data_IF_829314653611
#
_entry.id   IF_829314653611
#
_cell.length_a   1.000
_cell.length_b   1.000
_cell.length_c   1.000
_cell.angle_alpha   90.00
_cell.angle_beta   90.00
_cell.angle_gamma   90.00
#
_symmetry.space_group_name_H-M   'P 1'
#
loop_
_entity.id
_entity.type
_entity.pdbx_description
1 polymer ?
#
# COMPACT_ATOMS: atom_id res chain seq x y z
N UNK A 1 -32.02 19.98 -1.33
CA UNK A 1 -30.73 18.69 -1.35
C UNK A 1 -29.70 19.27 -0.20
N UNK A 2 -30.37 18.49 0.77
CA UNK A 2 -28.95 19.26 2.04
C UNK A 2 -27.72 18.97 1.52
N UNK A 3 -26.47 19.78 2.06
CA UNK A 3 -25.44 20.09 2.16
C UNK A 3 -24.60 18.75 2.95
N UNK A 4 -24.14 17.59 2.06
CA UNK A 4 -23.47 16.62 2.92
C UNK A 4 -22.79 17.32 3.51
N UNK A 5 -22.55 17.45 5.40
CA UNK A 5 -21.44 18.03 5.93
C UNK A 5 -19.79 17.61 5.57
N UNK A 6 -19.13 17.49 4.76
CA UNK A 6 -17.87 17.49 5.22
C UNK A 6 -17.45 17.94 6.77
N UNK A 7 -17.13 16.74 7.21
CA UNK A 7 -16.09 17.06 8.92
C UNK A 7 -14.93 17.34 8.54
N UNK A 8 -14.49 18.42 10.04
CA UNK A 8 -13.11 18.21 10.06
C UNK A 8 -12.39 16.81 10.41
N UNK A 9 -11.32 16.48 10.94
CA UNK A 9 -11.02 15.23 11.54
C UNK A 9 -11.00 15.69 12.40
N UNK A 10 -11.19 16.65 13.32
CA UNK A 10 -11.07 16.69 15.13
C UNK A 10 -13.53 16.46 15.01
N UNK A 11 -13.55 16.92 14.39
CA UNK A 11 -15.27 16.83 14.34
C UNK A 11 -15.60 15.51 14.00
N UNK A 12 -14.87 14.34 13.41
CA UNK A 12 -15.08 13.08 12.87
C UNK A 12 -14.18 12.51 13.57
N UNK A 13 -13.63 12.69 14.66
CA UNK A 13 -12.93 11.72 15.93
C UNK A 13 -14.37 12.46 16.91
N UNK A 14 -14.44 13.43 17.38
CA UNK A 14 -15.47 13.74 18.51
C UNK A 14 -16.40 12.59 17.86
N UNK A 15 -17.01 12.40 16.84
CA UNK A 15 -18.43 11.80 16.45
C UNK A 15 -18.30 10.51 16.32
N UNK A 16 -17.00 9.78 15.87
CA UNK A 16 -16.71 8.55 16.45
C UNK A 16 -17.19 7.82 18.27
N UNK A 17 -17.28 9.14 18.82
CA UNK A 17 -17.64 8.54 20.55
C UNK A 17 -16.14 8.09 21.07
N UNK A 18 -14.91 8.15 21.09
CA UNK A 18 -13.86 7.37 21.25
C UNK A 18 -13.94 5.55 21.14
N UNK A 19 -15.02 5.19 20.69
CA UNK A 19 -15.20 4.33 20.30
C UNK A 19 -14.02 3.79 19.61
N UNK A 20 -13.48 1.86 19.48
CA UNK A 20 -12.18 1.19 18.54
C UNK A 20 -12.56 1.77 17.57
N UNK A 21 -10.77 2.75 17.40
CA UNK A 21 -10.77 3.40 16.26
C UNK A 21 -10.10 2.11 14.96
N UNK A 22 -10.42 2.37 13.90
CA UNK A 22 -9.37 1.92 12.64
C UNK A 22 -8.89 2.61 11.20
N UNK A 23 -7.62 3.00 11.24
CA UNK A 23 -7.40 3.90 10.19
C UNK A 23 -7.00 2.79 9.30
N UNK A 24 -7.39 3.05 7.63
CA UNK A 24 -6.98 2.08 6.78
C UNK A 24 -6.41 3.45 5.70
N UNK A 25 -4.93 3.25 5.13
CA UNK A 25 -3.91 3.99 4.87
C UNK A 25 -4.11 3.59 2.99
N UNK A 26 -4.45 4.43 2.21
CA UNK A 26 -3.59 3.89 1.38
C UNK A 26 -2.51 4.73 0.61
N UNK A 27 -2.00 4.32 -0.95
CA UNK A 27 -0.85 5.46 -1.34
C UNK A 27 -0.62 6.75 -1.25
N UNK A 28 -1.43 7.57 -1.40
CA UNK A 28 -2.04 8.87 -1.20
C UNK A 28 -1.48 9.62 0.39
N UNK A 29 -1.81 8.52 1.54
CA UNK A 29 -0.68 9.28 2.85
C UNK A 29 0.64 9.01 2.28
N UNK A 30 1.10 8.24 1.58
CA UNK A 30 2.34 8.10 1.33
C UNK A 30 2.70 9.34 0.19
N UNK A 31 2.44 9.68 -0.64
CA UNK A 31 2.34 11.29 -1.20
C UNK A 31 2.14 12.29 -0.45
N UNK A 32 1.65 12.45 0.24
CA UNK A 32 1.29 13.46 1.19
C UNK A 32 2.68 13.70 2.11
N UNK A 33 3.41 13.02 2.40
CA UNK A 33 4.96 12.97 3.11
C UNK A 33 5.79 12.93 2.40
N UNK A 34 5.97 12.39 0.59
CA UNK A 34 6.62 12.86 -1.03
C UNK A 34 6.22 12.49 -1.55
N UNK A 35 6.60 13.67 -2.28
CA UNK A 35 5.52 13.68 -4.23
C UNK A 35 6.59 12.53 -4.90
N UNK A 36 8.21 11.90 -4.47
CA UNK A 36 7.89 10.77 -5.06
C UNK A 36 7.78 9.41 -4.92
N UNK A 37 6.12 9.59 -4.43
CA UNK A 37 5.99 7.94 -4.31
C UNK A 37 4.46 8.22 -5.40
N UNK A 38 4.74 9.08 -6.31
CA UNK A 38 4.08 9.68 -7.48
C UNK A 38 4.26 8.43 -8.54
N UNK A 39 3.03 7.90 -8.75
CA UNK A 39 2.87 6.68 -10.24
C UNK A 39 4.09 7.28 -11.28
N UNK A 40 4.19 8.32 -11.78
CA UNK A 40 4.89 9.37 -12.22
C UNK A 40 6.79 9.46 -11.97
N UNK A 41 6.72 9.83 -11.20
CA UNK A 41 8.07 9.67 -10.72
C UNK A 41 8.98 8.05 -10.14
N UNK A 42 7.80 6.87 -10.17
CA UNK A 42 8.28 5.63 -10.04
C UNK A 42 8.79 5.01 -11.12
N UNK A 43 8.20 5.72 -12.40
CA UNK A 43 8.48 5.16 -13.66
C UNK A 43 8.96 5.88 -14.35
N UNK A 44 9.49 7.14 -13.76
CA UNK A 44 10.68 8.03 -13.87
C UNK A 44 11.75 6.78 -13.95
N UNK A 45 12.14 6.81 -12.48
CA UNK A 45 12.96 6.36 -12.11
C UNK A 45 13.63 4.56 -12.17
N UNK A 46 12.23 3.91 -12.49
CA UNK A 46 12.49 2.54 -13.06
C UNK A 46 13.00 2.56 -14.26
N UNK A 47 12.73 3.98 -15.20
CA UNK A 47 13.05 3.89 -16.56
C UNK A 47 14.94 4.45 -17.00
N UNK A 48 14.69 5.28 -16.16
CA UNK A 48 16.20 5.96 -16.54
C UNK A 48 17.11 6.29 -15.48
N UNK A 49 17.12 5.95 -14.60
CA UNK A 49 18.34 5.91 -13.00
C UNK A 49 19.19 4.94 -13.51
N UNK A 50 20.63 5.50 -14.00
CA UNK A 50 21.93 4.70 -14.25
C UNK A 50 22.24 3.86 -12.71
N UNK A 51 21.73 4.16 -11.51
CA UNK A 51 21.82 3.00 -10.56
C UNK A 51 21.55 1.88 -10.85
N UNK A 52 20.25 1.72 -11.60
CA UNK A 52 19.13 0.71 -11.88
C UNK A 52 19.45 0.36 -13.26
N UNK A 53 20.36 0.55 -14.02
CA UNK A 53 20.30 0.38 -14.99
C UNK A 53 20.30 -1.45 -15.17
N UNK A 54 20.69 -2.49 -14.70
CA UNK A 54 20.62 -3.78 -14.79
C UNK A 54 18.67 -4.21 -14.39
N UNK A 55 18.28 -3.10 -14.09
CA UNK A 55 16.49 -3.45 -13.65
C UNK A 55 15.57 -3.02 -14.49
N UNK A 56 16.32 -1.71 -15.24
CA UNK A 56 15.56 -0.79 -16.47
C UNK A 56 14.52 -1.45 -17.27
N UNK A 57 13.21 -0.76 -17.19
CA UNK A 57 12.14 -1.36 -17.73
C UNK A 57 12.71 -1.63 -18.75
N UNK A 58 12.16 -3.18 -20.12
CA UNK A 58 12.07 -3.25 -21.67
C UNK A 58 11.77 -2.07 -22.51
N UNK A 59 12.14 -2.04 -23.36
CA UNK A 59 11.97 -1.06 -24.29
C UNK A 59 10.37 -1.46 -24.75
N UNK A 60 9.83 -2.15 -24.45
CA UNK A 60 8.58 -2.52 -25.14
C UNK A 60 7.83 -2.78 -23.87
N UNK A 61 8.24 -2.64 -22.95
CA UNK A 61 7.33 -1.99 -21.41
C UNK A 61 6.80 -0.63 -21.46
N UNK A 62 7.56 0.50 -21.43
CA UNK A 62 7.75 1.95 -21.98
C UNK A 62 6.61 1.92 -23.10
N UNK A 63 7.21 1.51 -24.35
CA UNK A 63 5.79 1.48 -25.43
C UNK A 63 4.65 1.18 -24.46
N UNK A 64 4.18 -0.20 -24.36
CA UNK A 64 3.30 -0.40 -23.71
C UNK A 64 2.14 0.81 -22.34
N UNK A 65 3.09 1.32 -21.14
CA UNK A 65 3.12 2.35 -20.98
C UNK A 65 2.45 3.61 -21.71
N UNK A 66 3.50 3.78 -22.87
CA UNK A 66 2.75 5.02 -23.40
C UNK A 66 1.41 4.49 -24.36
N UNK A 67 1.73 3.31 -24.62
CA UNK A 67 0.26 3.19 -25.67
C UNK A 67 -1.06 2.93 -25.14
N UNK A 68 -0.82 2.54 -23.80
CA UNK A 68 -2.26 2.55 -22.82
C UNK A 68 -2.17 3.67 -21.70
N UNK A 69 -1.62 4.83 -22.32
CA UNK A 69 -1.35 5.51 -21.64
C UNK A 69 -1.92 6.33 -19.91
N UNK A 70 -0.33 6.22 -19.78
CA UNK A 70 -0.92 5.33 -18.17
C UNK A 70 0.54 5.70 -17.54
N UNK A 71 1.22 5.96 -16.20
CA UNK A 71 2.33 5.72 -15.47
C UNK A 71 1.87 4.56 -14.57
N UNK A 72 1.06 3.77 -14.30
CA UNK A 72 0.22 2.75 -13.16
C UNK A 72 0.67 1.70 -13.76
N UNK A 73 1.92 1.55 -12.79
CA UNK A 73 2.28 -0.71 -13.22
C UNK A 73 1.54 -1.30 -12.80
N UNK A 74 0.26 -1.20 -11.73
CA UNK A 74 -0.73 -2.31 -12.04
C UNK A 74 -1.52 -2.45 -12.69
N UNK A 75 -2.03 -1.24 -13.54
CA UNK A 75 -2.58 -1.37 -14.70
C UNK A 75 -1.68 -1.91 -15.65
N UNK A 76 -0.83 -1.66 -16.03
CA UNK A 76 -0.16 -2.61 -16.74
C UNK A 76 0.13 -3.66 -17.00
N UNK A 77 0.65 -3.86 -16.14
CA UNK A 77 0.23 -5.77 -15.55
C UNK A 77 -1.10 -5.93 -15.66
N UNK A 78 -2.11 -5.68 -15.13
CA UNK A 78 -3.01 -6.07 -15.72
C UNK A 78 -3.90 -6.31 -17.27
N UNK A 79 -3.08 -5.56 -17.99
CA UNK A 79 -3.19 -6.03 -19.24
C UNK A 79 -2.44 -6.91 -19.55
N UNK A 80 -1.11 -7.07 -19.33
CA UNK A 80 -0.46 -7.98 -19.49
C UNK A 80 -0.96 -10.09 -18.86
N UNK A 81 -1.66 -9.67 -17.63
CA UNK A 81 -2.19 -10.50 -17.87
C UNK A 81 -3.30 -10.93 -18.46
N UNK A 82 -3.98 -10.13 -18.97
CA UNK A 82 -5.27 -10.77 -19.92
C UNK A 82 -4.52 -11.06 -21.17
N UNK A 83 -3.68 -10.50 -21.72
CA UNK A 83 -2.85 -10.74 -22.91
C UNK A 83 -2.61 -12.14 -22.87
N UNK A 84 -1.94 -12.34 -21.77
CA UNK A 84 -1.29 -13.58 -21.60
C UNK A 84 -2.63 -14.33 -21.44
N UNK A 85 -3.59 -14.76 -21.07
CA UNK A 85 -4.62 -15.41 -21.00
C UNK A 85 -5.53 -15.78 -22.21
N UNK A 86 -5.17 -14.49 -23.25
CA UNK A 86 -5.66 -14.79 -24.75
C UNK A 86 -4.85 -15.42 -25.37
N UNK A 87 -3.88 -14.86 -25.86
CA UNK A 87 -2.17 -15.75 -26.16
C UNK A 87 -2.71 -17.36 -26.16
N UNK A 88 -2.31 -18.09 -24.86
CA UNK A 88 -2.84 -18.86 -24.20
C UNK A 88 -4.14 -20.10 -24.32
N UNK A 89 -5.32 -19.09 -24.79
CA UNK A 89 -6.34 -19.39 -25.40
C UNK A 89 -6.32 -20.19 -27.34
N UNK A 90 -5.71 -18.84 -27.57
CA UNK A 90 -5.20 -19.16 -29.26
C UNK A 90 -4.45 -20.12 -29.64
N UNK A 91 -3.70 -20.67 -28.57
CA UNK A 91 -2.67 -21.69 -28.69
C UNK A 91 -2.85 -22.62 -28.38
N UNK A 92 -4.56 -23.06 -28.29
CA UNK A 92 -5.30 -24.24 -27.96
C UNK A 92 -5.85 -25.13 -29.17
N UNK A 93 -6.14 -23.82 -30.09
CA UNK A 93 -7.07 -24.30 -31.23
C UNK A 93 -6.05 -24.35 -32.57
N UNK A 94 -4.71 -24.71 -31.95
CA UNK A 94 -4.12 -25.34 -33.39
C UNK A 94 -3.68 -24.08 -34.28
N UNK A 95 -3.12 -22.67 -34.09
CA UNK A 95 -2.49 -21.35 -34.47
C UNK A 95 -1.00 -22.20 -33.95
N UNK A 96 0.20 -21.76 -34.75
CA UNK A 96 1.58 -22.17 -34.30
C UNK A 96 1.74 -22.64 -32.87
N UNK A 97 2.37 -23.44 -31.93
CA UNK A 97 2.22 -23.91 -30.88
C UNK A 97 3.78 -22.79 -30.36
N UNK A 98 4.67 -22.98 -30.85
CA UNK A 98 5.52 -22.39 -30.99
C UNK A 98 5.63 -21.05 -30.17
N UNK A 99 5.33 -20.77 -30.89
CA UNK A 99 4.80 -18.51 -31.59
C UNK A 99 4.15 -18.36 -30.13
N UNK A 100 3.22 -18.94 -30.04
CA UNK A 100 1.92 -18.15 -29.06
C UNK A 100 2.78 -18.49 -27.75
N UNK A 101 3.50 -19.70 -27.63
CA UNK A 101 4.41 -20.16 -26.27
C UNK A 101 5.24 -19.10 -26.11
N UNK A 102 6.28 -18.86 -27.22
CA UNK A 102 7.10 -18.10 -26.99
C UNK A 102 6.72 -16.45 -26.47
N UNK A 103 5.34 -15.68 -26.90
CA UNK A 103 5.04 -14.73 -26.96
C UNK A 103 4.18 -14.13 -25.13
N UNK A 104 3.71 -15.98 -25.01
CA UNK A 104 3.14 -16.03 -23.57
C UNK A 104 4.21 -15.71 -22.67
N UNK A 105 5.62 -16.73 -22.87
CA UNK A 105 6.36 -16.86 -22.10
C UNK A 105 7.27 -15.03 -22.14
N UNK A 106 7.47 -14.40 -22.94
CA UNK A 106 7.94 -12.77 -22.98
C UNK A 106 7.32 -12.18 -22.41
N UNK A 107 5.81 -12.30 -22.33
CA UNK A 107 4.68 -11.26 -21.81
C UNK A 107 4.58 -11.82 -19.83
N UNK A 108 4.81 -12.99 -19.75
CA UNK A 108 5.24 -13.54 -18.35
C UNK A 108 6.27 -12.74 -17.93
N UNK A 109 7.87 -12.69 -18.85
CA UNK A 109 8.96 -12.47 -18.46
C UNK A 109 8.97 -10.67 -18.52
N UNK A 110 7.64 -9.92 -19.02
CA UNK A 110 7.70 -8.37 -18.98
C UNK A 110 7.00 -7.97 -17.54
N UNK A 111 5.98 -8.80 -17.33
CA UNK A 111 5.35 -9.03 -16.24
C UNK A 111 6.37 -9.00 -14.91
N UNK A 112 7.07 -10.21 -14.93
CA UNK A 112 8.10 -10.18 -13.81
C UNK A 112 9.21 -9.23 -13.70
N UNK A 113 9.32 -8.39 -14.83
CA UNK A 113 10.04 -7.10 -15.28
C UNK A 113 10.00 -6.19 -14.60
N UNK A 114 8.53 -5.58 -14.76
CA UNK A 114 7.22 -4.59 -14.32
C UNK A 114 7.98 -5.09 -12.89
N UNK A 115 7.23 -5.66 -11.86
CA UNK A 115 7.16 -5.99 -10.62
C UNK A 115 8.62 -5.34 -10.29
N UNK A 116 9.60 -6.16 -10.80
CA UNK A 116 11.21 -6.05 -10.30
C UNK A 116 11.74 -4.43 -10.11
N UNK A 117 11.05 -4.29 -11.57
CA UNK A 117 11.82 -2.98 -12.03
C UNK A 117 10.64 -1.85 -10.80
N UNK A 118 9.44 -1.81 -10.62
CA UNK A 118 8.81 -0.81 -9.64
C UNK A 118 9.49 -1.21 -7.96
N UNK A 119 9.36 -2.36 -7.75
CA UNK A 119 10.32 -2.45 -6.26
C UNK A 119 11.86 -2.23 -6.37
N UNK A 120 12.24 -2.23 -7.28
CA UNK A 120 13.79 -1.44 -7.32
C UNK A 120 13.73 0.26 -7.49
N UNK A 121 12.61 0.45 -8.01
CA UNK A 121 12.00 2.27 -7.93
C UNK A 121 12.07 2.77 -6.65
N UNK A 122 10.82 1.93 -6.42
CA UNK A 122 10.12 2.42 -4.76
C UNK A 122 11.52 1.92 -3.74
N UNK A 123 12.38 1.01 -3.68
CA UNK A 123 13.22 0.81 -2.49
C UNK A 123 14.15 2.01 -2.86
N UNK A 124 14.43 2.19 -4.13
CA UNK A 124 15.65 3.63 -4.49
C UNK A 124 15.13 5.16 -3.63
N UNK A 125 14.01 5.07 -4.05
CA UNK A 125 12.85 6.10 -3.33
C UNK A 125 13.31 6.16 -1.83
N UNK A 126 13.61 5.11 -1.11
CA UNK A 126 13.50 5.64 0.36
C UNK A 126 14.85 5.62 0.75
N UNK A 127 15.75 5.62 0.03
CA UNK A 127 17.45 6.23 0.36
C UNK A 127 17.42 7.76 0.50
N UNK A 128 17.80 8.07 1.61
CA UNK A 128 18.04 9.30 2.32
C UNK A 128 16.78 10.17 2.76
N UNK A 129 15.86 9.02 2.44
CA UNK A 129 14.48 10.19 2.63
C UNK A 129 14.18 10.27 3.95
N UNK A 130 14.46 8.88 4.35
CA UNK A 130 13.92 9.09 6.53
C UNK A 130 14.84 10.29 6.98
N UNK A 131 16.20 10.89 6.84
CA UNK A 131 16.42 11.81 6.74
C UNK A 131 16.29 12.73 6.60
N UNK A 132 15.60 13.46 5.48
CA UNK A 132 14.62 14.74 4.66
C UNK A 132 13.03 14.50 5.36
N UNK A 133 13.27 14.03 6.08
CA UNK A 133 11.29 14.30 6.89
C UNK A 133 11.85 15.02 7.85
N UNK A 134 10.87 16.30 8.09
CA UNK A 134 11.23 17.26 9.23
C UNK A 134 11.00 16.35 10.40
N UNK A 135 11.31 16.94 11.41
CA UNK A 135 10.87 16.06 13.05
C UNK A 135 9.12 17.01 13.33
N UNK A 136 8.51 17.74 12.72
CA UNK A 136 7.76 18.14 12.83
C UNK A 136 6.63 17.20 12.07
N UNK A 137 7.28 16.99 10.69
CA UNK A 137 6.22 16.06 10.21
C UNK A 137 6.07 14.55 10.71
N UNK A 138 7.51 14.00 11.61
CA UNK A 138 6.96 12.64 12.17
C UNK A 138 6.40 13.40 13.64
N UNK A 139 6.36 14.44 14.07
CA UNK A 139 5.24 14.47 14.98
C UNK A 139 4.11 14.49 14.85
N UNK A 140 3.70 15.19 14.15
CA UNK A 140 2.37 15.26 13.63
C UNK A 140 1.17 13.93 13.01
N UNK A 141 2.23 13.14 12.11
CA UNK A 141 1.97 12.01 10.87
C UNK A 141 1.85 10.92 12.28
N UNK A 142 2.72 11.26 14.08
CA UNK A 142 2.90 10.05 14.24
C UNK A 142 1.88 10.30 15.53
N UNK A 143 1.48 11.38 15.86
CA UNK A 143 0.19 11.90 16.48
C UNK A 143 -1.29 11.91 16.21
N UNK A 144 -1.12 11.50 14.75
CA UNK A 144 -2.17 11.20 14.00
C UNK A 144 -2.68 10.00 14.00
N UNK A 145 -1.28 8.96 14.07
CA UNK A 145 -1.83 7.48 13.79
C UNK A 145 -2.28 7.09 15.60
N UNK A 146 -2.08 7.58 16.37
CA UNK A 146 -2.08 7.56 17.81
C UNK A 146 -3.25 7.63 18.54
N UNK A 147 -4.06 8.79 17.81
CA UNK A 147 -5.64 8.70 17.82
C UNK A 147 -6.84 7.00 17.14
N UNK A 148 -5.53 5.79 16.64
CA UNK A 148 -6.25 4.82 16.13
C UNK A 148 -5.54 3.40 17.10
N UNK A 149 -6.50 2.70 17.35
CA UNK A 149 -6.32 1.38 17.60
C UNK A 149 -5.56 0.26 16.87
N UNK A 150 -6.21 0.68 16.21
CA UNK A 150 -6.02 -0.67 14.38
C UNK A 150 -5.30 0.03 13.06
N UNK A 151 -4.59 0.22 12.49
CA UNK A 151 -4.22 0.84 11.36
C UNK A 151 -4.11 -0.59 10.57
N UNK A 152 -4.63 -0.76 8.90
CA UNK A 152 -4.68 -1.24 8.35
C UNK A 152 -4.59 -0.33 6.81
N UNK A 153 -3.35 -1.02 5.94
CA UNK A 153 -2.51 -0.40 5.48
C UNK A 153 -2.80 -1.18 3.95
N UNK A 154 -2.43 -1.00 2.29
CA UNK A 154 -2.04 -1.44 1.15
C UNK A 154 -0.84 -0.59 0.81
N UNK A 155 -0.13 0.36 1.77
CA UNK A 155 0.80 0.72 1.32
C UNK A 155 1.96 0.04 1.47
N UNK A 156 2.96 -0.54 0.24
CA UNK A 156 4.66 -1.31 0.29
C UNK A 156 5.57 -0.66 0.85
N UNK A 157 5.61 0.77 0.90
CA UNK A 157 6.63 1.32 1.25
C UNK A 157 7.04 1.40 2.97
N UNK A 158 8.19 1.68 3.35
CA UNK A 158 8.93 1.76 4.99
C UNK A 158 8.22 3.15 5.41
N UNK A 159 7.33 4.38 4.71
CA UNK A 159 6.95 5.60 5.78
C UNK A 159 6.16 5.42 6.98
N UNK A 160 5.08 4.09 7.01
CA UNK A 160 3.93 3.92 7.90
C UNK A 160 5.23 3.10 8.92
N UNK A 161 6.30 2.33 8.76
CA UNK A 161 6.87 2.02 9.73
C UNK A 161 8.11 2.85 10.43
N UNK A 162 8.73 4.04 9.61
CA UNK A 162 9.86 4.88 9.92
C UNK A 162 8.51 5.92 10.70
N UNK A 163 7.62 6.18 10.40
CA UNK A 163 6.55 6.72 11.61
C UNK A 163 6.12 6.49 12.98
N UNK A 164 6.24 5.30 12.93
CA UNK A 164 5.90 4.50 13.95
C UNK A 164 7.18 4.17 14.93
N UNK A 165 8.54 3.91 14.26
CA UNK A 165 9.65 3.73 14.67
C UNK A 165 9.73 5.32 16.21
N UNK A 166 9.65 6.13 15.27
CA UNK A 166 10.24 7.64 15.15
C UNK A 166 9.15 7.86 16.98
N UNK A 167 7.93 7.88 16.38
CA UNK A 167 6.86 7.63 17.70
C UNK A 167 7.31 7.18 18.77
N UNK A 168 7.64 5.70 18.97
CA UNK A 168 8.39 4.67 19.72
C UNK A 168 8.97 5.23 20.65
N UNK A 169 10.23 5.88 19.77
CA UNK A 169 11.18 6.41 20.47
C UNK A 169 11.29 7.54 21.38
N UNK A 170 9.83 8.35 20.86
CA UNK A 170 9.53 10.08 21.76
C UNK A 170 8.91 8.95 22.45
N UNK A 171 7.91 8.32 22.54
CA UNK A 171 6.53 8.11 23.60
C UNK A 171 6.93 7.32 24.82
N UNK A 172 8.68 6.37 24.55
CA UNK A 172 9.32 5.45 24.99
C UNK A 172 8.87 3.75 25.03
N UNK A 173 9.24 2.82 24.84
CA UNK A 173 9.05 1.52 24.84
C UNK A 173 7.65 0.79 25.02
N UNK A 174 7.30 1.55 27.09
CA UNK A 174 6.31 1.29 27.72
C UNK A 174 5.06 1.84 27.45
N UNK A 175 4.98 2.66 26.66
CA UNK A 175 3.51 3.77 26.50
C UNK A 175 3.48 3.44 24.77
N UNK A 176 4.18 2.59 23.77
CA UNK A 176 4.06 2.38 22.46
C UNK A 176 2.97 1.25 22.31
N UNK A 177 1.41 1.93 21.31
CA UNK A 177 0.73 0.73 21.93
C UNK A 177 0.92 -0.22 20.65
N UNK A 178 1.89 -0.15 19.42
CA UNK A 178 1.64 -0.41 18.13
C UNK A 178 2.10 -1.71 17.78
N UNK A 179 2.10 -2.47 17.68
CA UNK A 179 2.70 -3.88 16.91
C UNK A 179 2.09 -4.85 15.49
N UNK A 180 2.79 -4.96 14.79
CA UNK A 180 2.77 -5.21 13.32
C UNK A 180 2.61 -6.99 13.16
N UNK A 181 2.42 -7.87 14.36
CA UNK A 181 2.49 -9.18 14.18
C UNK A 181 3.60 -10.17 14.39
N UNK A 182 5.37 -9.06 14.50
CA UNK A 182 6.43 -9.61 14.50
C UNK A 182 7.30 -9.77 15.62
N UNK A 183 6.97 -9.72 16.71
CA UNK A 183 7.11 -8.72 18.01
C UNK A 183 7.83 -9.75 18.94
N UNK A 184 7.92 -11.25 18.82
CA UNK A 184 8.83 -11.89 20.16
C UNK A 184 9.07 -13.10 19.76
N UNK A 185 10.65 -13.49 19.64
CA UNK A 185 11.28 -14.80 19.98
C UNK A 185 12.05 -15.06 18.64
N UNK A 186 11.52 -14.60 17.57
CA UNK A 186 11.82 -14.71 16.17
C UNK A 186 11.56 -14.20 14.86
N UNK A 187 12.36 -13.97 13.86
CA UNK A 187 12.55 -13.21 13.12
C UNK A 187 10.73 -13.48 12.10
N UNK A 188 10.19 -14.78 12.04
CA UNK A 188 8.66 -15.11 11.84
C UNK A 188 7.46 -14.39 12.61
N UNK A 189 6.34 -15.10 12.36
CA UNK A 189 5.51 -15.17 12.95
C UNK A 189 4.89 -15.94 13.84
N UNK A 190 4.56 -15.96 15.07
CA UNK A 190 3.58 -16.77 15.38
C UNK A 190 1.87 -16.44 15.94
N UNK A 191 1.70 -17.61 16.51
CA UNK A 191 0.21 -17.72 16.83
C UNK A 191 -0.08 -16.14 18.34
N UNK A 192 0.98 -16.01 19.20
CA UNK A 192 0.56 -15.28 20.12
C UNK A 192 0.94 -13.89 19.29
N UNK A 193 2.29 -13.81 18.73
CA UNK A 193 2.17 -12.55 17.81
C UNK A 193 1.04 -11.53 17.38
N UNK A 194 0.29 -12.74 16.59
CA UNK A 194 -1.06 -12.33 15.70
C UNK A 194 -2.37 -12.17 16.73
N UNK A 195 -1.93 -11.96 18.36
CA UNK A 195 -3.00 -11.91 19.12
C UNK A 195 -2.78 -10.65 19.76
N UNK A 196 -1.41 -9.79 19.45
CA UNK A 196 -1.08 -8.61 19.86
C UNK A 196 -1.37 -7.35 19.13
N UNK A 197 -1.26 -8.27 17.39
CA UNK A 197 -1.17 -7.12 16.73
C UNK A 197 -2.71 -6.18 16.17
N UNK A 198 -2.01 -4.96 16.32
CA UNK A 198 -3.34 -4.07 15.49
C UNK A 198 -2.47 -3.46 14.52
N UNK A 199 -1.24 -3.87 13.41
CA UNK A 199 -0.91 -3.49 12.45
C UNK A 199 -1.11 -3.95 11.07
N UNK A 200 -1.23 -4.27 9.93
CA UNK A 200 -1.85 -4.61 9.51
C UNK A 200 -1.43 -4.39 8.00
N UNK A 201 -0.56 -4.70 7.35
CA UNK A 201 -0.19 -4.86 5.65
C UNK A 201 -0.63 -5.73 4.71
N UNK A 202 -1.96 -5.25 4.44
CA UNK A 202 -2.93 -6.63 3.33
C UNK A 202 -2.13 -6.76 2.12
N UNK A 203 -1.44 -5.72 1.87
CA UNK A 203 -0.89 -6.10 0.48
C UNK A 203 0.88 -6.45 0.52
N UNK A 204 1.38 -6.49 1.64
CA UNK A 204 2.40 -6.76 2.22
C UNK A 204 3.36 -5.38 2.41
N UNK A 205 4.83 -5.30 2.48
CA UNK A 205 5.31 -4.27 2.63
C UNK A 205 7.09 -4.34 2.06
N UNK A 206 7.47 -3.83 1.74
CA UNK A 206 9.07 -4.09 1.70
C UNK A 206 9.80 -4.56 2.38
N UNK A 207 9.57 -4.44 3.79
CA UNK A 207 10.38 -4.95 5.43
C UNK A 207 10.07 -6.56 5.30
N UNK A 208 8.92 -6.82 4.56
CA UNK A 208 8.44 -8.50 4.95
C UNK A 208 9.08 -9.23 3.77
N UNK A 209 9.98 -10.39 3.76
CA UNK A 209 10.51 -11.32 3.30
C UNK A 209 10.46 -12.58 3.44
N UNK A 210 10.49 -13.37 2.05
CA UNK A 210 9.86 -15.10 2.92
C UNK A 210 11.22 -16.23 1.80
N UNK A 211 11.67 -16.56 2.75
CA UNK A 211 12.53 -17.23 2.10
C UNK A 211 12.27 -19.64 2.77
N UNK A 212 11.60 -19.47 3.60
CA UNK A 212 11.47 -20.46 3.81
C UNK A 212 9.80 -20.38 4.70
N UNK A 213 10.01 -19.39 5.83
CA UNK A 213 9.08 -18.59 6.66
C UNK A 213 9.28 -17.20 6.14
N UNK A 214 7.82 -16.21 6.03
CA UNK A 214 7.70 -14.90 6.51
C UNK A 214 8.43 -13.96 7.41
N UNK A 215 9.66 -13.61 7.40
CA UNK A 215 9.80 -12.64 8.04
C UNK A 215 10.36 -11.10 7.95
N UNK A 216 10.32 -10.30 8.58
CA UNK A 216 10.76 -8.80 8.73
C UNK A 216 12.03 -8.40 8.93
N UNK A 217 12.48 -7.57 7.99
CA UNK A 217 13.65 -6.94 8.04
C UNK A 217 13.83 -5.80 9.14
N UNK A 218 14.08 -5.49 9.85
CA UNK A 218 14.49 -4.13 10.93
C UNK A 218 16.05 -3.94 10.76
N UNK A 219 16.00 -2.42 10.97
CA UNK A 219 17.46 -2.01 11.13
C UNK A 219 17.91 -2.19 12.37
N UNK A 220 19.32 -2.24 12.16
CA UNK A 220 20.29 -2.71 12.80
C UNK A 220 21.66 -1.43 13.53
N UNK A 221 21.98 -1.12 14.41
CA UNK A 221 22.81 0.11 14.96
C UNK A 221 23.70 0.52 13.87
N UNK A 222 24.07 -0.54 13.43
CA UNK A 222 25.42 -0.11 11.91
C UNK A 222 24.57 -0.08 10.05
N UNK A 223 23.36 -1.11 10.35
CA UNK A 223 22.72 -1.18 8.96
C UNK A 223 21.83 -1.25 8.92
N UNK A 224 21.12 0.01 7.83
CA UNK A 224 19.88 0.72 7.80
C UNK A 224 19.05 0.07 7.25
N UNK A 225 17.77 0.42 7.48
CA UNK A 225 16.70 -1.10 6.81
C UNK A 225 16.61 -0.90 5.45
N UNK A 226 16.80 0.28 4.45
CA UNK A 226 16.78 0.10 3.30
C UNK A 226 18.18 -0.51 2.45
N UNK A 227 19.41 -0.35 3.00
CA UNK A 227 20.24 -1.26 2.82
C UNK A 227 20.50 -2.39 2.51
N UNK A 228 20.21 -3.16 3.85
CA UNK A 228 19.65 -4.84 4.07
C UNK A 228 18.43 -4.89 2.86
N UNK A 229 17.46 -4.37 2.58
CA UNK A 229 16.40 -4.50 1.69
C UNK A 229 16.77 -4.55 0.35
N UNK A 230 18.12 -3.49 0.05
CA UNK A 230 18.77 -3.74 -1.29
C UNK A 230 19.54 -4.76 -1.34
N UNK A 231 20.13 -5.48 -0.18
CA UNK A 231 21.07 -6.09 -0.22
C UNK A 231 20.42 -7.82 -0.52
N UNK A 232 19.08 -7.77 -0.14
CA UNK A 232 17.94 -8.84 -0.72
C UNK A 232 17.54 -8.82 -2.13
N UNK A 233 17.21 -7.38 -2.58
CA UNK A 233 16.64 -7.26 -3.77
C UNK A 233 18.34 -7.65 -4.76
N UNK A 234 19.04 -7.22 -4.39
CA UNK A 234 20.18 -7.11 -5.67
C UNK A 234 20.82 -9.16 -5.14
N UNK A 235 20.03 -9.87 -4.27
CA UNK A 235 20.65 -11.37 -4.27
C UNK A 235 19.50 -12.53 -4.86
N UNK A 236 18.55 -11.42 -5.39
CA UNK A 236 17.34 -12.11 -6.64
C UNK A 236 16.08 -12.22 -5.64
N UNK A 237 16.09 -11.87 -4.24
CA UNK A 237 14.96 -12.26 -2.91
C UNK A 237 14.36 -10.95 -2.82
N UNK A 238 12.99 -11.36 -3.28
CA UNK A 238 12.15 -9.95 -3.47
C UNK A 238 10.91 -10.04 -2.63
N UNK A 239 10.76 -8.81 -1.91
CA UNK A 239 9.65 -8.54 -0.67
C UNK A 239 8.58 -9.38 -1.10
N UNK A 240 7.71 -9.60 0.09
CA UNK A 240 5.87 -9.80 -0.41
C UNK A 240 5.28 -8.70 -0.79
N UNK A 241 4.79 -8.21 -1.67
CA UNK A 241 4.30 -7.59 -1.77
C UNK A 241 2.86 -8.31 -3.42
N UNK A 242 1.71 -7.00 -3.15
CA UNK A 242 1.01 -7.82 -3.78
C UNK A 242 0.34 -6.64 -4.92
N UNK A 243 1.07 -6.66 -6.31
CA UNK A 243 1.32 -5.86 -7.05
C UNK A 243 0.47 -6.54 -8.49
N UNK A 244 -0.57 -7.17 -8.31
CA UNK A 244 -1.72 -7.82 -9.24
C UNK A 244 -2.68 -6.89 -9.78
N UNK A 245 -2.81 -6.77 -11.15
CA UNK A 245 -3.31 -5.56 -11.54
C UNK A 245 -5.12 -5.75 -10.85
N UNK A 246 -5.91 -6.80 -11.05
CA UNK A 246 -6.75 -7.11 -11.07
C UNK A 246 -7.32 -7.75 -8.97
N UNK A 247 -8.29 -7.06 -8.52
CA UNK A 247 -8.57 -7.17 -7.42
C UNK A 247 -8.99 -8.84 -7.29
N UNK A 248 -9.30 -9.77 -8.15
CA UNK A 248 -9.52 -11.23 -7.85
C UNK A 248 -8.16 -11.48 -8.16
N UNK A 249 -7.43 -11.30 -8.74
CA UNK A 249 -5.99 -12.12 -8.63
C UNK A 249 -5.02 -11.41 -7.35
N UNK A 250 -5.16 -10.17 -7.11
CA UNK A 250 -5.23 -9.82 -5.27
C UNK A 250 -5.29 -10.59 -4.49
N UNK A 251 -6.62 -10.47 -4.57
CA UNK A 251 -7.65 -11.49 -3.20
C UNK A 251 -6.73 -12.95 -3.64
N UNK A 252 -6.62 -13.72 -4.48
CA UNK A 252 -6.41 -14.83 -4.45
C UNK A 252 -4.41 -15.39 -3.53
N UNK A 253 -3.89 -14.04 -4.40
CA UNK A 253 -2.70 -14.08 -3.70
C UNK A 253 -2.46 -13.82 -2.30
N UNK A 254 -3.30 -13.02 -1.62
CA UNK A 254 -3.77 -12.25 -0.38
C UNK A 254 -4.12 -13.79 0.10
N UNK A 255 -5.24 -14.45 -0.13
CA UNK A 255 -5.57 -15.60 0.59
C UNK A 255 -4.64 -17.05 0.28
N UNK A 256 -3.72 -17.22 -0.26
CA UNK A 256 -2.57 -18.08 -0.22
C UNK A 256 -1.28 -17.99 1.00
N UNK A 257 -1.21 -16.40 0.79
CA UNK A 257 -0.87 -16.11 1.84
C UNK A 257 -1.18 -15.94 3.64
N UNK A 258 -0.78 -16.66 4.31
CA UNK A 258 -1.16 -16.54 5.88
C UNK A 258 -1.07 -15.49 6.28
N UNK A 259 -0.49 -14.95 6.65
CA UNK A 259 0.16 -13.48 6.77
C UNK A 259 -1.50 -12.57 6.26
N UNK A 260 -1.13 -12.49 5.10
CA UNK A 260 -1.81 -11.24 4.17
C UNK A 260 -3.44 -12.19 4.68
N UNK A 261 -3.98 -13.19 4.39
CA UNK A 261 -4.79 -14.03 4.83
C UNK A 261 -5.32 -13.41 6.23
N UNK A 262 -4.68 -13.53 7.22
CA UNK A 262 -4.81 -13.08 8.20
C UNK A 262 -5.07 -11.62 8.31
N UNK A 263 -4.34 -10.65 8.45
CA UNK A 263 -4.35 -9.39 8.34
C UNK A 263 -6.04 -8.75 7.15
N UNK A 264 -6.51 -9.66 6.30
CA UNK A 264 -7.66 -9.51 5.64
C UNK A 264 -8.90 -9.83 6.51
N UNK A 265 -8.86 -10.87 6.77
CA UNK A 265 -9.81 -11.49 8.15
C UNK A 265 -9.78 -11.12 9.27
N UNK A 266 -8.51 -9.77 9.88
CA UNK A 266 -8.79 -9.22 10.94
C UNK A 266 -9.49 -7.88 10.40
N UNK A 267 -9.48 -7.49 9.18
CA UNK A 267 -10.64 -6.29 8.85
C UNK A 267 -12.06 -6.64 8.75
N UNK A 268 -12.06 -7.87 8.37
CA UNK A 268 -13.57 -8.97 8.47
C UNK A 268 -14.66 -8.00 9.74
N UNK A 269 -13.71 -8.55 10.77
CA UNK A 269 -13.70 -8.91 12.52
C UNK A 269 -13.69 -8.04 13.22
N UNK A 270 -13.57 -6.55 12.60
CA UNK A 270 -12.63 -5.37 13.30
C UNK A 270 -14.09 -4.87 13.86
N UNK A 271 -14.49 -4.00 14.91
CA UNK A 271 -15.85 -3.34 15.45
C UNK A 271 -15.37 -1.61 15.63
N UNK A 272 -16.57 -1.02 15.60
CA UNK A 272 -16.08 0.62 15.93
C UNK A 272 -16.16 1.47 14.48
N UNK A 273 -14.92 1.82 14.59
CA UNK A 273 -15.21 3.08 13.34
C UNK A 273 -13.69 3.22 12.70
N UNK A 274 -14.12 2.99 11.15
CA UNK A 274 -12.97 3.09 10.19
C UNK A 274 -12.88 4.25 9.73
N UNK A 275 -11.56 4.55 9.74
CA UNK A 275 -11.30 5.86 9.04
C UNK A 275 -10.76 5.17 7.72
N UNK A 276 -10.52 6.19 6.55
CA UNK A 276 -10.10 5.78 5.35
C UNK A 276 -9.42 7.19 4.85
N UNK A 277 -8.36 7.11 4.68
CA UNK A 277 -7.07 7.93 4.18
C UNK A 277 -6.15 7.98 3.05
N UNK A 278 -6.03 8.55 2.30
CA UNK A 278 -4.99 8.64 0.89
C UNK A 278 -5.71 7.60 0.19
N UNK A 279 -6.60 6.76 -0.25
CA UNK A 279 -7.06 5.77 -1.09
C UNK A 279 -7.86 6.98 -2.16
N UNK A 280 -7.55 6.30 -3.14
CA UNK A 280 -8.53 6.80 -4.39
C UNK A 280 -9.61 5.57 -4.69
N UNK A 281 -9.71 4.42 -3.84
CA UNK A 281 -10.85 3.45 -3.83
C UNK A 281 -11.17 3.17 -5.24
N UNK A 282 -9.87 2.87 -5.99
CA UNK A 282 -9.91 1.85 -7.58
C UNK A 282 -10.54 0.78 -7.55
N UNK A 283 -11.60 0.92 -8.38
CA UNK A 283 -12.55 -0.48 -8.48
C UNK A 283 -11.92 -1.81 -8.85
N UNK A 284 -11.01 -1.52 -9.95
CA UNK A 284 -10.23 -2.32 -10.68
C UNK A 284 -9.55 -3.22 -9.97
N UNK A 285 -8.61 -2.47 -9.09
CA UNK A 285 -7.37 -3.05 -8.48
C UNK A 285 -7.44 -3.71 -7.08
N UNK A 286 -8.30 -2.58 -6.05
CA UNK A 286 -8.53 -2.92 -5.13
C UNK A 286 -10.50 -3.12 -4.57
N UNK A 287 -11.35 -3.37 -5.44
CA UNK A 287 -12.14 -4.08 -5.06
C UNK A 287 -12.68 -4.70 -3.86
N UNK A 288 -11.64 -5.90 -3.94
CA UNK A 288 -11.70 -6.55 -2.76
C UNK A 288 -11.69 -6.06 -1.38
N UNK A 289 -10.65 -5.03 -1.31
CA UNK A 289 -10.97 -4.15 0.11
C UNK A 289 -12.46 -3.49 0.11
N UNK A 290 -12.79 -3.09 -0.68
CA UNK A 290 -13.97 -2.47 -0.82
C UNK A 290 -15.22 -3.74 -0.03
N UNK A 291 -15.20 -4.76 -0.95
CA UNK A 291 -15.95 -5.78 -0.15
C UNK A 291 -15.36 -6.24 0.79
N UNK A 292 -14.30 -6.32 1.54
CA UNK A 292 -13.89 -6.53 2.78
C UNK A 292 -14.68 -5.96 3.85
N UNK A 293 -14.65 -4.78 3.94
CA UNK A 293 -15.06 -3.32 4.53
C UNK A 293 -16.34 -3.38 4.38
N UNK A 294 -17.41 -3.76 3.42
CA UNK A 294 -18.81 -3.68 3.35
C UNK A 294 -19.53 -4.82 4.09
N UNK A 295 -18.34 -5.86 4.27
CA UNK A 295 -18.30 -7.21 5.11
C UNK A 295 -18.01 -7.12 6.27
N UNK A 296 -17.34 -5.91 6.95
CA UNK A 296 -17.05 -5.96 8.59
C UNK A 296 -17.56 -5.64 9.01
N UNK A 297 -17.56 -5.78 10.44
CA UNK A 297 -18.30 -5.22 11.88
C UNK A 297 -17.89 -3.83 12.21
N UNK A 298 -17.20 -3.21 11.64
CA UNK A 298 -17.37 -1.48 11.75
C UNK A 298 -18.95 -0.91 11.57
N UNK A 299 -19.33 -0.29 12.39
CA UNK A 299 -20.40 0.43 12.55
C UNK A 299 -20.37 1.66 11.99
N UNK A 300 -19.30 2.65 11.69
CA UNK A 300 -19.16 3.17 11.24
C UNK A 300 -18.46 3.66 10.39
N UNK A 301 -18.54 4.19 9.02
CA UNK A 301 -17.30 4.44 8.28
C UNK A 301 -17.09 6.13 7.56
N UNK A 302 -15.61 6.25 7.58
CA UNK A 302 -15.66 8.09 7.63
C UNK A 302 -14.30 8.10 6.26
N UNK A 303 -14.73 8.52 5.41
CA UNK A 303 -14.11 8.95 4.06
C UNK A 303 -13.07 9.67 4.11
N UNK A 304 -12.34 10.28 4.36
CA UNK A 304 -11.64 10.92 3.65
C UNK A 304 -11.49 11.54 2.24
N UNK A 305 -11.97 12.51 1.90
CA UNK A 305 -12.22 13.38 0.42
C UNK A 305 -11.26 14.49 0.56
N UNK A 306 -10.49 14.89 -0.68
CA UNK A 306 -9.35 16.13 -0.42
C UNK A 306 -10.03 16.89 -1.06
N UNK A 307 -11.30 17.08 -2.08
CA UNK A 307 -12.05 17.72 -2.80
C UNK A 307 -13.57 17.76 -2.28
N UNK A 308 -13.48 18.64 -1.32
CA UNK A 308 -14.74 18.68 -0.61
C UNK A 308 -15.98 18.79 -1.30
N UNK A 309 -15.87 19.22 -2.76
CA UNK A 309 -16.79 19.72 -3.27
C UNK A 309 -17.11 18.55 -4.70
N UNK A 310 -16.26 17.43 -4.03
CA UNK A 310 -16.27 16.13 -5.49
C UNK A 310 -17.47 15.11 -4.89
N UNK A 311 -18.97 16.02 -5.67
CA UNK A 311 -20.22 15.33 -5.51
C UNK A 311 -20.33 13.88 -6.30
N UNK A 312 -19.50 13.45 -7.35
CA UNK A 312 -19.64 12.45 -8.02
C UNK A 312 -18.93 11.49 -6.85
N UNK A 313 -17.81 11.82 -6.64
CA UNK A 313 -17.14 10.83 -5.81
C UNK A 313 -18.31 10.30 -3.91
N UNK A 314 -18.73 11.37 -3.44
CA UNK A 314 -19.42 11.10 -2.86
C UNK A 314 -20.76 10.37 -2.58
N UNK A 315 -21.54 10.87 -4.38
CA UNK A 315 -22.89 9.98 -4.49
C UNK A 315 -22.32 8.51 -4.65
N UNK A 316 -21.34 8.60 -5.49
CA UNK A 316 -20.81 7.15 -5.97
C UNK A 316 -20.56 6.17 -4.59
N UNK A 317 -19.80 6.76 -3.49
CA UNK A 317 -19.75 6.01 -2.19
C UNK A 317 -21.01 5.61 -1.61
N UNK A 318 -21.42 7.10 -1.50
CA UNK A 318 -22.77 6.52 -1.43
C UNK A 318 -23.98 5.73 -1.57
N UNK A 319 -23.54 5.51 -2.84
CA UNK A 319 -24.49 4.45 -3.95
C UNK A 319 -23.71 2.72 -3.64
N UNK A 320 -22.55 2.74 -3.31
CA UNK A 320 -22.25 1.51 -2.88
C UNK A 320 -22.77 0.52 -1.74
N UNK A 321 -23.92 0.75 -1.62
CA UNK A 321 -24.94 0.10 -0.75
C UNK A 321 -24.55 -0.45 0.64
N UNK A 322 -23.93 0.44 1.48
CA UNK A 322 -23.28 -0.43 2.92
C UNK A 322 -23.65 -1.46 3.35
N UNK A 323 -23.55 -2.63 3.75
CA UNK A 323 -24.47 -3.20 4.48
C UNK A 323 -24.62 -3.14 5.87
N UNK A 324 -26.12 -3.57 6.52
CA UNK A 324 -26.43 -3.34 8.05
C UNK A 324 -26.50 -1.78 8.52
N UNK A 325 -26.67 -1.11 8.05
CA UNK A 325 -26.87 0.39 8.51
C UNK A 325 -26.12 1.18 8.86
N UNK A 326 -24.62 0.70 8.50
CA UNK A 326 -23.43 1.50 8.67
C UNK A 326 -23.49 2.87 8.35
N UNK A 327 -23.41 3.94 9.43
CA UNK A 327 -23.34 5.01 9.46
C UNK A 327 -22.00 5.63 8.52
N UNK A 328 -22.43 6.53 7.05
CA UNK A 328 -21.25 6.83 6.26
C UNK A 328 -21.20 8.34 6.71
N UNK A 329 -19.82 8.70 6.64
CA UNK A 329 -19.51 9.99 6.91
C UNK A 329 -18.24 10.36 6.06
N UNK A 330 -18.09 11.88 5.65
CA UNK A 330 -17.10 12.08 5.33
C UNK A 330 -16.13 13.50 6.02
N UNK A 331 -14.89 13.11 6.02
CA UNK A 331 -14.21 14.36 6.31
C UNK A 331 -12.83 15.38 5.44
N UNK A 332 -12.47 16.42 5.75
CA UNK A 332 -11.55 16.76 4.92
C UNK A 332 -9.98 16.30 5.54
N UNK A 333 -9.36 15.60 4.81
CA UNK A 333 -7.73 14.76 5.03
C UNK A 333 -6.79 16.01 5.48
N UNK A 334 -7.09 17.13 4.76
CA UNK A 334 -6.47 18.17 5.21
C UNK A 334 -6.15 18.94 6.37
N UNK A 335 -6.86 18.97 7.15
CA UNK A 335 -7.45 18.91 8.47
C UNK A 335 -6.93 17.92 8.99
N UNK A 336 -6.65 16.68 8.92
CA UNK A 336 -5.61 15.79 9.69
C UNK A 336 -4.09 16.03 9.15
N UNK A 337 -4.26 16.19 7.98
CA UNK A 337 -2.18 16.28 7.05
C UNK A 337 -2.19 17.37 7.45
N UNK A 338 -1.91 18.27 8.68
CA UNK A 338 -0.94 19.45 9.02
C UNK A 338 0.76 19.20 8.80
N UNK A 339 1.02 18.71 8.38
CA UNK A 339 2.55 18.55 7.83
C UNK A 339 2.86 19.31 6.22
N UNK A 340 4.57 19.27 6.16
CA UNK A 340 5.08 19.49 5.09
C UNK A 340 5.84 18.57 4.67
N UNK A 341 5.13 18.29 3.15
CA UNK A 341 6.01 17.35 2.29
C UNK A 341 7.24 17.57 2.58
N UNK A 342 8.24 16.82 1.97
CA UNK A 342 9.58 16.67 1.77
C UNK A 342 9.64 17.64 0.73
N UNK A 343 10.32 18.39 0.84
CA UNK A 343 11.14 18.81 -0.38
C UNK A 343 12.07 18.37 -1.14
N UNK A 344 11.80 18.30 -2.59
CA UNK A 344 12.88 17.52 -3.09
C UNK A 344 13.93 18.20 -3.77
N UNK A 345 15.46 18.23 -2.90
CA UNK A 345 16.47 18.56 -3.60
C UNK A 345 17.18 17.33 -4.27
N UNK A 346 17.30 18.14 -5.46
CA UNK A 346 18.42 16.82 -6.40
C UNK A 346 19.50 16.65 -6.10
N UNK A 347 20.03 17.85 -5.50
CA UNK A 347 21.31 17.31 -4.88
C UNK A 347 21.72 16.13 -3.74
N UNK A 348 20.88 15.70 -2.95
CA UNK A 348 21.19 14.60 -2.32
C UNK A 348 21.24 13.43 -2.47
N UNK A 349 21.48 12.62 -3.78
CA UNK A 349 21.58 11.63 -4.47
C UNK A 349 23.12 10.74 -5.02
#
# INVERSE_FOLDING_TARGET
MDKRNVLSFSEALAESDKKCRSLFLGNGFSKSISTRFGYEDLLELANTNEKLEKHQLPDELMNIFTDLETVDFEKVIAHLEVAEIVIRSYSKSGCTNIVCNQLAQKIKDDKDSAKKSFVHAINYTHQGLAQNIKDDTYSKAGDLLFNFDYIFTINYDLLLYWLLMRKRERVGASNFKFDDGFTSWGWGINEQCLNSQNIFYLHGALHFFSLTNLFKIRAEEYDNITNKITKHILNGKYPLTIMEGKHESKKKKILENSYLSHCYKKMKNTNGSLFILGTSLNIHADAHIYHRIKQSSFDSIYFGIYDNDDKDLIEWISSLGWNNGKKIAFFDPGSAIDWKQVEDNDDDF
#
